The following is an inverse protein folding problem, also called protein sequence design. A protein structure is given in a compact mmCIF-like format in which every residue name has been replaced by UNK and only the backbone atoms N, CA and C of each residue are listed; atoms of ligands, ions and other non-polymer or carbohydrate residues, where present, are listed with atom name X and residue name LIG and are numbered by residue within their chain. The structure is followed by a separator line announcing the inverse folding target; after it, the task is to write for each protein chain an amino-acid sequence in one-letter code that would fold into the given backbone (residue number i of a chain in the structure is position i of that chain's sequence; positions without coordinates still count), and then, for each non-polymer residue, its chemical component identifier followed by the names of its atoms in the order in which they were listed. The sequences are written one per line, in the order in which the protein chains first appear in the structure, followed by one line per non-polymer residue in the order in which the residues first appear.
data_IF_273776890155
#
_entry.id   IF_273776890155
#
_cell.length_a   1.000
_cell.length_b   1.000
_cell.length_c   1.000
_cell.angle_alpha   90.00
_cell.angle_beta   90.00
_cell.angle_gamma   90.00
#
_symmetry.space_group_name_H-M   'P 1'
#
loop_
_entity.id
_entity.type
_entity.pdbx_description
1 polymer ?
#
# COMPACT_ATOMS: atom_id res chain seq x y z
N UNK A 1 -44.99 8.76 68.19
CA UNK A 1 -43.88 8.57 68.08
C UNK A 1 -42.47 9.06 68.94
N UNK A 2 -42.93 9.50 70.19
CA UNK A 2 -41.84 8.95 70.77
C UNK A 2 -40.01 9.04 70.64
N UNK A 3 -39.43 10.17 71.86
CA UNK A 3 -39.67 10.37 73.10
C UNK A 3 -38.23 10.38 73.64
N UNK A 4 -38.39 11.34 74.00
CA UNK A 4 -37.00 12.13 75.07
C UNK A 4 -35.60 11.80 75.01
N UNK A 5 -34.81 13.17 75.43
CA UNK A 5 -34.12 13.18 76.25
C UNK A 5 -33.56 12.97 77.75
N UNK A 6 -32.49 13.48 78.34
CA UNK A 6 -31.55 13.03 79.55
C UNK A 6 -31.10 12.16 79.20
N UNK A 7 -29.67 12.03 79.88
CA UNK A 7 -29.14 12.37 81.09
C UNK A 7 -27.93 12.26 81.39
N UNK A 8 -27.11 12.99 82.51
CA UNK A 8 -25.94 13.24 83.00
C UNK A 8 -25.39 11.99 83.65
N UNK A 9 -24.45 10.75 83.55
CA UNK A 9 -23.85 10.30 84.62
C UNK A 9 -22.09 10.38 84.51
N UNK A 10 -21.85 10.74 85.86
CA UNK A 10 -20.56 10.76 86.01
C UNK A 10 -20.19 9.44 86.64
N UNK A 11 -18.98 9.14 86.41
CA UNK A 11 -18.77 7.81 87.01
C UNK A 11 -17.17 8.17 87.24
N UNK A 12 -16.12 7.99 88.46
CA UNK A 12 -15.13 8.41 88.17
C UNK A 12 -14.61 7.11 88.84
N UNK A 13 -13.06 5.90 87.88
CA UNK A 13 -12.58 5.24 89.17
C UNK A 13 -11.38 5.47 88.12
N UNK A 14 -10.21 5.53 88.78
CA UNK A 14 -8.16 5.95 89.33
C UNK A 14 -8.23 4.08 89.28
N UNK A 15 -7.36 3.85 89.06
CA UNK A 15 -6.11 2.96 89.41
C UNK A 15 -4.59 2.99 88.61
N UNK A 16 -3.44 3.00 89.63
CA UNK A 16 -2.15 3.50 88.87
C UNK A 16 -1.65 2.30 88.85
N UNK A 17 -0.54 2.37 87.68
CA UNK A 17 0.26 1.50 87.88
C UNK A 17 1.37 2.05 86.78
N UNK A 18 2.31 2.77 87.31
CA UNK A 18 4.10 2.82 87.05
C UNK A 18 4.86 1.75 86.58
N UNK A 19 5.34 1.79 85.38
CA UNK A 19 6.85 0.98 85.39
C UNK A 19 7.54 2.01 83.98
N UNK A 20 8.69 2.55 85.34
CA UNK A 20 10.09 3.36 84.21
C UNK A 20 10.86 2.25 83.64
N UNK A 21 11.57 2.21 82.23
CA UNK A 21 12.36 1.97 81.95
C UNK A 21 12.78 2.89 80.78
N UNK A 22 14.08 3.49 81.07
CA UNK A 22 14.57 4.40 79.96
C UNK A 22 15.49 3.46 78.76
N UNK A 23 15.32 4.57 77.78
CA UNK A 23 15.39 4.59 76.42
C UNK A 23 15.31 5.65 75.56
N UNK A 24 16.74 6.41 74.79
CA UNK A 24 17.27 6.81 73.72
C UNK A 24 15.97 7.77 72.77
N UNK A 25 16.34 8.59 72.75
CA UNK A 25 15.64 9.90 72.05
C UNK A 25 15.49 9.04 70.71
N UNK A 26 13.78 9.51 70.01
CA UNK A 26 13.73 9.04 68.67
C UNK A 26 14.17 10.19 68.05
N UNK A 27 15.08 10.14 66.56
CA UNK A 27 15.33 11.14 65.84
C UNK A 27 14.02 10.88 64.88
N UNK A 28 12.67 12.15 64.48
CA UNK A 28 11.48 11.49 63.94
C UNK A 28 12.29 11.00 62.68
N UNK A 29 11.30 9.87 61.93
CA UNK A 29 11.69 9.55 60.51
C UNK A 29 11.72 10.60 59.29
N UNK A 30 12.78 10.27 58.36
CA UNK A 30 12.75 11.30 57.26
C UNK A 30 11.69 11.59 56.65
N UNK A 31 10.92 12.43 56.16
CA UNK A 31 9.75 12.56 55.65
C UNK A 31 10.47 12.43 54.04
N UNK A 32 9.67 11.14 52.93
CA UNK A 32 10.07 10.74 51.74
C UNK A 32 9.86 12.08 50.97
N UNK A 33 10.68 12.59 50.17
CA UNK A 33 10.77 13.32 49.09
C UNK A 33 9.89 12.97 48.24
N UNK A 34 9.29 14.28 47.56
CA UNK A 34 7.93 13.23 46.24
C UNK A 34 9.08 12.82 45.28
N UNK A 35 8.14 12.00 44.91
CA UNK A 35 8.89 11.18 43.76
C UNK A 35 9.34 11.94 42.41
N UNK A 36 10.73 12.42 42.17
CA UNK A 36 11.32 13.41 41.04
C UNK A 36 10.36 12.64 39.99
N UNK A 37 9.94 13.47 38.91
CA UNK A 37 9.17 13.64 38.02
C UNK A 37 9.71 13.06 36.79
N UNK A 38 10.38 11.43 36.98
CA UNK A 38 11.22 10.85 35.53
C UNK A 38 9.99 10.98 34.43
N UNK A 39 10.57 12.53 33.73
CA UNK A 39 10.27 12.22 32.47
C UNK A 39 10.74 11.21 31.26
N UNK A 40 9.77 10.41 31.02
CA UNK A 40 10.28 8.95 30.69
C UNK A 40 9.96 9.60 29.22
N UNK A 41 11.08 10.04 28.78
CA UNK A 41 11.33 9.98 26.83
C UNK A 41 10.54 8.84 26.20
N UNK A 42 9.67 8.92 25.78
CA UNK A 42 9.02 7.72 24.89
C UNK A 42 8.95 7.91 23.36
N UNK A 43 10.63 7.69 22.71
CA UNK A 43 10.52 7.31 21.35
C UNK A 43 9.45 5.79 20.82
N UNK A 44 9.00 6.68 20.23
CA UNK A 44 7.68 6.00 19.49
C UNK A 44 8.99 5.85 18.28
N UNK A 45 9.79 4.54 17.26
CA UNK A 45 10.09 3.93 16.51
C UNK A 45 9.11 3.20 16.13
N UNK A 46 8.35 4.04 14.94
CA UNK A 46 7.26 3.55 13.91
C UNK A 46 8.31 2.77 12.53
N UNK A 47 8.29 1.48 12.27
CA UNK A 47 8.13 0.99 11.13
C UNK A 47 7.41 1.04 10.08
N UNK A 48 8.05 1.52 8.82
CA UNK A 48 6.89 1.72 7.56
C UNK A 48 7.66 0.85 6.82
N UNK A 49 7.09 -0.53 6.07
CA UNK A 49 7.20 -1.41 5.02
C UNK A 49 6.66 -0.54 3.89
N UNK A 50 7.68 -0.76 2.65
CA UNK A 50 7.37 0.38 1.28
C UNK A 50 7.85 -0.59 0.13
N UNK A 51 7.03 -1.02 -0.32
CA UNK A 51 7.27 -2.04 -2.13
C UNK A 51 8.23 -0.81 -2.89
N UNK A 52 9.47 -0.86 -2.94
CA UNK A 52 10.30 -0.05 -4.42
C UNK A 52 10.66 -0.61 -5.35
N UNK A 53 10.42 -0.67 -6.34
CA UNK A 53 10.87 -0.68 -7.77
C UNK A 53 12.11 -0.19 -8.69
N UNK A 54 12.89 -0.79 -8.47
CA UNK A 54 14.27 -0.50 -9.28
C UNK A 54 14.35 -0.81 -10.80
N UNK A 55 14.72 -0.08 -11.57
CA UNK A 55 14.79 -0.06 -13.14
C UNK A 55 15.86 0.18 -13.73
N UNK A 56 16.62 -0.45 -14.91
CA UNK A 56 18.11 0.26 -15.09
C UNK A 56 17.14 1.26 -16.56
N UNK A 57 18.46 1.84 -17.41
CA UNK A 57 18.20 2.74 -18.49
C UNK A 57 17.30 1.80 -19.44
N UNK A 58 17.93 0.48 -19.67
CA UNK A 58 17.30 -0.17 -20.50
C UNK A 58 15.76 -1.24 -20.27
N UNK A 59 15.43 -0.61 -18.66
CA UNK A 59 13.98 -0.95 -18.15
C UNK A 59 13.95 -2.47 -17.61
N UNK A 60 14.88 -2.87 -17.96
CA UNK A 60 15.74 -4.56 -17.00
C UNK A 60 15.65 -3.86 -15.28
N UNK A 61 14.92 -5.17 -14.59
CA UNK A 61 15.05 -5.09 -13.25
C UNK A 61 16.11 -5.16 -12.40
N UNK A 62 16.68 -4.00 -11.64
CA UNK A 62 18.05 -4.02 -11.07
C UNK A 62 17.79 -4.62 -9.59
N UNK A 63 18.50 -6.03 -9.60
CA UNK A 63 18.68 -6.53 -8.30
C UNK A 63 19.69 -6.83 -7.28
N UNK A 64 20.05 -7.16 -6.29
CA UNK A 64 20.96 -6.97 -5.44
C UNK A 64 21.77 -5.82 -4.78
N UNK A 65 20.53 -5.09 -4.98
CA UNK A 65 20.58 -4.06 -4.12
C UNK A 65 20.91 -3.93 -2.58
N UNK A 66 21.64 -3.22 -1.75
CA UNK A 66 21.53 -3.27 0.17
C UNK A 66 20.93 -2.03 0.41
N UNK A 67 20.25 -2.33 1.18
CA UNK A 67 19.99 -0.98 2.00
C UNK A 67 20.34 0.19 2.30
N UNK A 68 21.83 -0.39 1.83
CA UNK A 68 22.99 1.23 2.18
C UNK A 68 22.55 1.90 0.86
N UNK A 69 22.30 1.04 -0.18
CA UNK A 69 22.54 1.70 -1.53
C UNK A 69 20.93 2.42 -1.73
N UNK A 70 20.29 2.73 -0.77
CA UNK A 70 18.74 3.31 -1.07
C UNK A 70 18.66 4.72 0.15
N UNK A 71 18.60 5.30 -0.59
CA UNK A 71 18.23 6.86 0.51
C UNK A 71 17.07 7.22 0.32
N UNK A 72 15.94 7.00 1.32
CA UNK A 72 14.73 7.45 1.57
C UNK A 72 14.62 8.89 2.56
N UNK A 73 13.51 9.55 1.98
CA UNK A 73 12.69 11.06 2.60
C UNK A 73 11.53 11.14 2.94
N UNK A 74 11.25 11.10 4.13
CA UNK A 74 9.78 11.51 5.14
C UNK A 74 9.48 12.42 5.13
N UNK A 75 8.69 13.31 4.40
CA UNK A 75 8.34 14.78 4.70
C UNK A 75 9.67 15.46 4.35
N UNK A 76 10.22 15.27 3.28
CA UNK A 76 11.68 15.93 3.48
C UNK A 76 12.74 15.80 4.21
N UNK A 77 12.52 14.70 5.30
CA UNK A 77 13.12 14.48 6.35
C UNK A 77 14.34 13.24 5.70
N UNK A 78 15.48 12.70 6.15
CA UNK A 78 16.08 11.55 6.37
C UNK A 78 15.51 10.58 6.59
N UNK A 79 14.91 9.13 6.34
CA UNK A 79 14.60 8.14 7.03
C UNK A 79 15.65 7.26 6.84
N UNK A 80 15.96 6.18 7.68
CA UNK A 80 16.65 5.02 8.13
C UNK A 80 16.49 3.73 7.08
N UNK A 81 17.13 3.32 5.70
CA UNK A 81 16.26 2.15 5.74
C UNK A 81 17.41 0.68 6.27
N UNK A 82 16.47 0.30 6.91
CA UNK A 82 16.77 -0.81 7.80
C UNK A 82 17.41 -2.16 7.02
N UNK A 83 16.25 -2.28 6.15
CA UNK A 83 16.26 -3.55 5.70
C UNK A 83 16.05 -3.34 3.82
N UNK A 84 15.98 -4.07 3.32
CA UNK A 84 16.10 -4.28 1.69
C UNK A 84 15.74 -5.83 1.35
N UNK A 85 14.77 -5.86 1.04
CA UNK A 85 14.50 -7.36 0.24
C UNK A 85 14.35 -7.43 -0.97
N UNK A 86 14.57 -8.44 -2.02
CA UNK A 86 14.50 -8.18 -3.13
C UNK A 86 13.07 -9.65 -2.97
N UNK A 87 11.94 -9.26 -4.11
CA UNK A 87 10.97 -10.52 -4.06
C UNK A 87 10.74 -10.51 -5.23
N UNK A 88 10.52 -11.40 -6.26
CA UNK A 88 10.66 -11.80 -7.41
C UNK A 88 9.22 -11.88 -7.65
N UNK A 89 8.76 -11.60 -9.26
CA UNK A 89 7.11 -11.15 -9.12
C UNK A 89 6.32 -12.27 -9.30
N UNK A 90 7.01 -13.60 -8.55
CA UNK A 90 5.82 -15.02 -8.21
C UNK A 90 5.20 -14.91 -7.50
N UNK A 91 5.83 -13.91 -6.30
CA UNK A 91 5.22 -14.46 -5.02
C UNK A 91 3.71 -13.81 -4.99
N UNK A 92 2.52 -14.32 -4.21
CA UNK A 92 1.52 -13.11 -4.08
C UNK A 92 1.85 -12.15 -3.55
N UNK A 93 1.09 -10.67 -3.95
CA UNK A 93 1.60 -9.24 -3.55
C UNK A 93 1.03 -9.48 -2.14
N UNK A 94 1.41 -9.40 -1.04
CA UNK A 94 0.95 -9.60 0.48
C UNK A 94 1.58 -8.20 0.80
N UNK A 95 0.76 -7.47 1.45
CA UNK A 95 1.16 -5.70 1.67
C UNK A 95 1.09 -6.71 3.30
N UNK A 96 2.11 -6.87 3.84
CA UNK A 96 2.09 -7.19 5.25
C UNK A 96 1.08 -8.51 5.72
N UNK A 97 0.36 -8.97 4.81
CA UNK A 97 -0.43 -10.24 5.68
C UNK A 97 -0.63 -11.35 4.35
N UNK A 98 -0.24 -12.22 5.16
CA UNK A 98 -0.07 -14.00 4.47
C UNK A 98 -1.95 -14.14 4.52
N UNK A 99 -1.66 -14.93 3.65
CA UNK A 99 -2.96 -15.56 3.23
C UNK A 99 -4.20 -16.02 4.60
N UNK A 100 -3.51 -16.26 5.58
CA UNK A 100 -4.07 -17.06 6.41
C UNK A 100 -4.38 -16.00 7.46
N UNK A 101 -3.73 -14.77 7.17
CA UNK A 101 -3.86 -13.69 8.26
C UNK A 101 -5.10 -12.38 7.24
N UNK A 102 -5.17 -12.90 5.91
CA UNK A 102 -5.95 -12.11 5.32
C UNK A 102 -7.47 -12.89 5.66
N UNK A 103 -7.30 -14.17 5.60
CA UNK A 103 -8.59 -15.14 6.54
C UNK A 103 -8.82 -14.99 7.74
N UNK A 104 -8.27 -14.75 8.31
CA UNK A 104 -8.41 -14.09 9.95
C UNK A 104 -9.04 -12.72 9.93
N UNK A 105 -8.96 -11.85 8.98
CA UNK A 105 -9.86 -10.74 9.48
C UNK A 105 -11.35 -10.31 8.54
N UNK A 106 -11.17 -12.04 8.42
CA UNK A 106 -12.68 -12.26 7.18
C UNK A 106 -12.80 -11.80 5.79
N UNK A 107 -11.48 -11.71 5.47
CA UNK A 107 -11.47 -11.32 3.87
C UNK A 107 -11.16 -12.52 3.42
N UNK A 108 -11.71 -12.78 1.84
CA UNK A 108 -11.72 -13.32 1.07
C UNK A 108 -9.89 -13.50 0.57
N UNK A 109 -9.28 -14.83 0.15
CA UNK A 109 -7.99 -14.86 0.18
C UNK A 109 -8.15 -15.01 -1.29
N UNK A 110 -7.27 -13.95 -1.69
CA UNK A 110 -6.97 -14.15 -3.00
C UNK A 110 -6.46 -15.50 -3.70
N UNK A 111 -6.61 -15.91 -4.69
CA UNK A 111 -5.86 -16.76 -5.38
C UNK A 111 -4.08 -16.19 -5.50
N UNK A 112 -2.93 -17.15 -5.69
CA UNK A 112 -2.04 -16.71 -5.24
C UNK A 112 -1.53 -16.28 -6.76
N UNK A 113 -0.51 -15.58 -7.20
CA UNK A 113 -0.24 -14.73 -8.28
C UNK A 113 -0.68 -13.02 -8.45
N UNK A 114 -0.14 -12.60 -10.11
CA UNK A 114 -0.29 -11.39 -9.59
C UNK A 114 -1.57 -10.95 -10.10
N UNK A 115 -2.80 -9.63 -9.66
CA UNK A 115 -3.14 -9.08 -10.74
C UNK A 115 -2.66 -7.77 -11.27
N UNK A 116 -2.89 -7.78 -12.84
CA UNK A 116 -1.93 -7.20 -13.35
C UNK A 116 -3.98 -6.43 -14.35
N UNK A 117 -3.98 -4.90 -14.09
CA UNK A 117 -4.98 -4.26 -15.14
C UNK A 117 -4.24 -3.55 -16.26
N UNK A 118 -4.31 -4.14 -17.53
CA UNK A 118 -4.29 -3.77 -18.89
C UNK A 118 -5.06 -2.75 -18.99
N UNK A 119 -4.79 -1.64 -18.86
CA UNK A 119 -5.23 0.15 -19.75
C UNK A 119 -4.88 0.71 -21.17
N UNK A 120 -5.66 0.52 -21.67
CA UNK A 120 -5.54 1.21 -22.95
C UNK A 120 -5.86 2.46 -23.10
N UNK A 121 -5.41 3.61 -23.44
CA UNK A 121 -5.57 4.75 -24.08
C UNK A 121 -6.25 4.94 -25.60
N UNK A 122 -6.89 5.10 -25.94
CA UNK A 122 -7.14 5.21 -27.51
C UNK A 122 -7.46 6.47 -28.16
N UNK A 123 -6.66 7.16 -28.89
CA UNK A 123 -6.97 8.26 -29.23
C UNK A 123 -6.42 8.42 -30.83
N UNK A 124 -7.31 8.49 -32.08
CA UNK A 124 -7.37 8.00 -33.09
C UNK A 124 -6.67 9.00 -34.38
N UNK A 125 -5.74 9.67 -33.96
CA UNK A 125 -5.33 10.81 -35.21
C UNK A 125 -3.95 9.65 -35.86
N UNK A 126 -4.36 10.10 -37.28
CA UNK A 126 -4.07 8.90 -37.99
C UNK A 126 -2.22 8.60 -37.75
N UNK A 127 -1.09 9.24 -37.10
CA UNK A 127 -0.09 8.90 -37.10
C UNK A 127 0.09 7.90 -35.65
N UNK A 128 -1.48 7.66 -34.91
CA UNK A 128 -0.86 6.89 -33.63
C UNK A 128 -2.16 5.50 -34.08
N UNK A 129 -2.48 5.28 -35.03
CA UNK A 129 -3.26 4.04 -35.35
C UNK A 129 -2.17 2.92 -35.44
N UNK A 130 -1.15 2.96 -35.94
CA UNK A 130 0.16 1.96 -36.46
C UNK A 130 0.96 1.94 -35.32
N UNK A 131 1.40 2.43 -33.72
CA UNK A 131 1.67 2.49 -32.52
C UNK A 131 0.29 1.75 -31.96
N UNK A 132 -0.60 2.28 -31.54
CA UNK A 132 -1.78 0.99 -31.35
C UNK A 132 -1.75 -0.09 -31.69
N UNK A 133 -1.17 -0.89 -32.82
CA UNK A 133 -1.17 -2.07 -33.05
C UNK A 133 0.07 -2.26 -33.08
N UNK A 134 0.66 -1.96 -32.98
CA UNK A 134 2.36 -2.30 -32.35
C UNK A 134 2.48 -2.42 -30.83
N UNK A 135 1.29 -1.39 -30.05
CA UNK A 135 0.70 -1.91 -28.47
C UNK A 135 0.17 -2.69 -28.36
N UNK A 136 -0.84 -3.63 -29.34
CA UNK A 136 -1.41 -4.46 -29.22
C UNK A 136 -0.41 -5.84 -29.41
N UNK A 137 0.34 -6.24 -30.25
CA UNK A 137 0.96 -7.30 -30.14
C UNK A 137 2.47 -7.26 -28.84
N UNK A 138 2.61 -6.06 -28.31
CA UNK A 138 3.45 -6.21 -27.65
C UNK A 138 2.88 -6.21 -25.72
N UNK A 139 1.57 -5.81 -26.07
CA UNK A 139 0.90 -6.69 -24.52
C UNK A 139 0.49 -7.71 -24.75
N UNK A 140 0.04 -8.46 -26.25
CA UNK A 140 0.25 -9.72 -25.88
C UNK A 140 1.53 -10.50 -25.79
N UNK A 141 2.52 -10.33 -26.22
CA UNK A 141 4.10 -10.95 -25.77
C UNK A 141 4.29 -11.01 -24.11
N UNK A 142 3.65 -9.75 -24.19
CA UNK A 142 3.99 -9.53 -22.50
C UNK A 142 3.16 -10.02 -21.58
N UNK A 143 1.74 -10.42 -22.42
CA UNK A 143 0.44 -11.27 -21.16
C UNK A 143 0.97 -12.89 -21.39
N UNK A 144 1.72 -13.40 -22.22
CA UNK A 144 2.46 -14.59 -23.10
C UNK A 144 3.73 -14.86 -21.73
N UNK A 145 3.93 -14.32 -21.40
CA UNK A 145 5.12 -14.38 -20.19
C UNK A 145 5.01 -14.19 -18.99
N UNK A 146 3.59 -14.29 -18.29
CA UNK A 146 2.91 -13.90 -17.21
C UNK A 146 3.01 -15.35 -16.81
N UNK A 147 3.25 -15.54 -15.24
CA UNK A 147 3.28 -17.00 -14.92
C UNK A 147 1.66 -17.27 -14.81
N UNK A 148 1.25 -18.91 -14.57
CA UNK A 148 -0.44 -19.15 -14.71
C UNK A 148 -1.09 -19.10 -13.86
N UNK A 149 -0.26 -18.34 -12.25
CA UNK A 149 -0.90 -17.79 -11.23
C UNK A 149 -1.63 -16.62 -11.59
N UNK A 150 -1.10 -16.04 -12.64
CA UNK A 150 -1.66 -14.59 -12.97
C UNK A 150 -2.60 -14.25 -12.98
N UNK A 151 -3.43 -12.84 -13.30
CA UNK A 151 -4.71 -13.02 -13.42
C UNK A 151 -4.82 -11.41 -14.17
N UNK A 152 -5.38 -11.05 -15.30
CA UNK A 152 -5.12 -9.80 -16.48
C UNK A 152 -7.10 -9.62 -16.31
N UNK A 153 -7.04 -8.01 -16.01
CA UNK A 153 -8.46 -7.94 -16.77
C UNK A 153 -7.66 -6.23 -17.30
N UNK A 154 -8.80 -6.34 -18.03
CA UNK A 154 -8.43 -5.36 -19.38
C UNK A 154 -9.36 -4.33 -19.20
N UNK A 155 -9.14 -3.09 -19.56
CA UNK A 155 -9.65 -1.84 -19.10
C UNK A 155 -9.16 -1.05 -20.46
N UNK A 156 -10.76 0.07 -21.14
CA UNK A 156 -10.15 0.44 -22.37
C UNK A 156 -10.97 2.39 -22.12
N UNK A 157 -9.99 3.60 -22.21
CA UNK A 157 -10.69 4.52 -22.68
C UNK A 157 -10.51 5.00 -23.94
N UNK A 158 -11.62 5.54 -24.33
CA UNK A 158 -11.38 6.17 -25.43
C UNK A 158 -12.77 7.88 -25.36
N UNK A 159 -13.78 7.86 -25.57
CA UNK A 159 -14.52 8.64 -24.87
C UNK A 159 -14.79 8.89 -23.05
N UNK A 160 -14.95 7.58 -23.09
CA UNK A 160 -15.22 7.28 -21.69
C UNK A 160 -14.43 5.91 -21.32
N UNK A 161 -14.53 5.65 -19.73
CA UNK A 161 -13.79 3.97 -19.27
C UNK A 161 -14.81 2.84 -19.85
N UNK A 162 -13.87 1.93 -19.98
CA UNK A 162 -15.03 0.38 -20.12
C UNK A 162 -14.14 -0.19 -19.60
N UNK A 163 -14.86 -1.55 -18.68
CA UNK A 163 -14.23 -2.63 -18.81
C UNK A 163 -14.12 -3.58 -19.50
N UNK A 164 -13.47 -4.51 -20.27
CA UNK A 164 -13.22 -5.09 -21.32
C UNK A 164 -13.39 -6.53 -21.13
N UNK A 165 -12.79 -6.62 -19.74
CA UNK A 165 -12.53 -8.24 -19.32
C UNK A 165 -12.67 -8.07 -17.97
N UNK A 166 -12.56 -8.83 -16.63
CA UNK A 166 -12.45 -8.99 -15.75
C UNK A 166 -11.10 -9.85 -15.34
N UNK A 167 -10.93 -10.61 -14.69
CA UNK A 167 -9.67 -11.15 -14.37
C UNK A 167 -10.02 -12.20 -14.50
N UNK A 168 -8.90 -12.91 -15.60
CA UNK A 168 -9.18 -13.99 -15.62
C UNK A 168 -7.61 -14.45 -16.21
N UNK A 169 -7.28 -15.94 -16.05
CA UNK A 169 -5.84 -16.65 -16.55
C UNK A 169 -5.88 -16.56 -18.17
N UNK A 170 -7.03 -16.47 -18.34
CA UNK A 170 -7.44 -17.36 -19.97
C UNK A 170 -6.96 -16.57 -20.82
N UNK A 171 -6.02 -17.15 -21.81
CA UNK A 171 -5.31 -16.27 -22.55
C UNK A 171 -5.98 -15.73 -23.86
N UNK A 172 -6.45 -16.91 -24.13
CA UNK A 172 -7.52 -16.18 -25.24
C UNK A 172 -8.87 -15.32 -25.30
N UNK A 173 -9.32 -14.96 -23.72
CA UNK A 173 -10.17 -13.74 -23.50
C UNK A 173 -9.35 -12.67 -23.56
N UNK A 174 -8.23 -12.89 -23.00
CA UNK A 174 -7.21 -11.78 -23.14
C UNK A 174 -7.14 -10.92 -24.31
N UNK A 175 -6.82 -11.77 -24.87
CA UNK A 175 -6.10 -11.32 -26.13
C UNK A 175 -7.64 -10.76 -27.04
N UNK A 176 -8.48 -11.48 -26.89
CA UNK A 176 -10.05 -11.15 -27.30
C UNK A 176 -10.41 -9.59 -26.85
N UNK A 177 -9.67 -9.26 -25.37
CA UNK A 177 -10.14 -8.10 -24.98
C UNK A 177 -9.35 -7.24 -25.41
N UNK A 178 -7.72 -7.27 -25.08
CA UNK A 178 -7.08 -6.39 -25.71
C UNK A 178 -7.41 -5.96 -27.46
N UNK A 179 -7.49 -6.76 -27.98
CA UNK A 179 -8.07 -6.51 -29.90
C UNK A 179 -9.23 -5.73 -29.33
N UNK A 180 -10.43 -5.71 -28.87
CA UNK A 180 -11.36 -5.23 -28.76
C UNK A 180 -11.14 -3.70 -28.00
N UNK A 181 -10.00 -3.64 -27.11
CA UNK A 181 -9.72 -2.50 -26.42
C UNK A 181 -9.23 -1.58 -27.42
N UNK A 182 -8.66 -2.08 -28.34
CA UNK A 182 -7.53 -1.25 -29.10
C UNK A 182 -8.59 -1.31 -30.57
N UNK A 183 -9.15 -1.80 -31.16
CA UNK A 183 -10.06 -1.77 -32.69
C UNK A 183 -11.48 -1.24 -32.49
N UNK A 184 -12.03 -1.06 -31.35
CA UNK A 184 -13.59 -0.31 -30.78
C UNK A 184 -14.36 -1.68 -31.08
N UNK A 185 -13.99 -2.50 -30.06
CA UNK A 185 -15.29 -3.63 -29.89
C UNK A 185 -16.40 -3.12 -29.23
N UNK A 186 -17.82 -3.54 -30.02
CA UNK A 186 -18.90 -3.18 -29.28
C UNK A 186 -18.96 -3.09 -27.65
N UNK A 187 -19.93 -2.26 -27.11
CA UNK A 187 -19.67 -2.00 -25.96
C UNK A 187 -20.77 -3.37 -24.88
N UNK A 188 -20.27 -4.71 -24.17
CA UNK A 188 -21.03 -5.55 -23.53
C UNK A 188 -20.23 -5.37 -21.97
N UNK A 189 -21.65 -5.37 -21.13
CA UNK A 189 -21.22 -5.53 -19.81
C UNK A 189 -20.77 -6.82 -19.70
N UNK A 190 -19.45 -6.45 -18.73
CA UNK A 190 -18.41 -7.96 -18.18
C UNK A 190 -19.42 -7.79 -17.11
N UNK A 191 -19.98 -9.36 -16.48
CA UNK A 191 -20.15 -10.07 -15.98
C UNK A 191 -19.16 -10.23 -14.85
N UNK A 192 -19.52 -9.88 -13.14
CA UNK A 192 -18.86 -10.24 -12.19
C UNK A 192 -18.31 -11.94 -12.39
N UNK A 193 -16.60 -11.89 -12.44
CA UNK A 193 -16.29 -13.44 -12.32
C UNK A 193 -16.58 -13.59 -10.95
N UNK A 194 -15.34 -15.04 -10.66
CA UNK A 194 -15.16 -15.40 -8.92
C UNK A 194 -14.05 -14.50 -8.62
N UNK A 195 -14.13 -14.13 -7.27
CA UNK A 195 -13.02 -13.60 -6.45
C UNK A 195 -11.85 -14.46 -6.35
N UNK A 196 -10.85 -12.82 -7.22
CA UNK A 196 -11.03 -11.69 -7.23
C UNK A 196 -11.87 -10.95 -8.20
N UNK A 197 -12.67 -10.26 -8.22
CA UNK A 197 -13.47 -9.47 -9.31
C UNK A 197 -13.26 -7.96 -9.37
N UNK A 198 -12.53 -7.58 -10.41
CA UNK A 198 -12.63 -5.98 -10.27
C UNK A 198 -14.27 -5.42 -11.13
N UNK A 199 -15.26 -6.47 -12.22
CA UNK A 199 -16.19 -6.11 -12.57
C UNK A 199 -17.70 -6.11 -10.91
N UNK A 200 -17.10 -6.73 -10.08
CA UNK A 200 -17.78 -6.96 -8.88
C UNK A 200 -18.25 -5.68 -7.95
N UNK A 201 -16.92 -4.70 -8.62
CA UNK A 201 -16.79 -3.17 -7.67
C UNK A 201 -16.57 -2.56 -8.75
N UNK A 202 -17.03 -2.45 -9.79
CA UNK A 202 -16.82 -1.66 -10.90
C UNK A 202 -18.10 -0.68 -11.38
N UNK A 203 -17.95 0.56 -11.39
CA UNK A 203 -19.20 1.80 -11.32
C UNK A 203 -19.71 2.31 -12.59
N UNK A 204 -20.22 0.97 -13.25
CA UNK A 204 -20.33 1.00 -14.37
C UNK A 204 -20.65 2.70 -15.35
N UNK A 205 -21.81 3.24 -14.16
CA UNK A 205 -22.45 4.65 -14.09
C UNK A 205 -21.63 5.34 -14.49
N UNK A 206 -20.82 5.38 -13.25
CA UNK A 206 -19.36 6.49 -13.20
C UNK A 206 -18.68 6.22 -13.97
N UNK A 207 -18.16 4.96 -14.51
CA UNK A 207 -17.09 4.98 -15.85
C UNK A 207 -17.94 5.22 -16.81
N UNK A 208 -18.73 5.32 -17.62
CA UNK A 208 -19.42 6.04 -18.68
C UNK A 208 -19.70 7.65 -18.66
N UNK A 209 -19.21 8.35 -16.85
CA UNK A 209 -19.58 9.63 -16.83
C UNK A 209 -17.95 10.23 -16.96
N UNK A 210 -17.11 8.97 -17.25
CA UNK A 210 -15.20 9.70 -16.84
C UNK A 210 -15.40 10.45 -18.21
N UNK A 211 -15.26 11.71 -18.44
CA UNK A 211 -14.91 12.60 -19.45
C UNK A 211 -13.15 12.26 -19.54
N UNK A 212 -12.47 11.88 -18.57
CA UNK A 212 -11.46 11.89 -18.82
C UNK A 212 -10.36 10.47 -18.64
N UNK A 213 -9.53 10.63 -19.06
CA UNK A 213 -8.64 9.38 -18.81
C UNK A 213 -7.89 9.28 -16.99
N UNK A 214 -8.10 10.42 -16.55
CA UNK A 214 -7.81 10.41 -15.22
C UNK A 214 -8.99 10.13 -14.55
N UNK A 215 -10.19 10.67 -14.79
CA UNK A 215 -11.15 10.48 -13.63
C UNK A 215 -11.15 8.97 -13.93
N UNK A 216 -11.33 8.24 -15.08
CA UNK A 216 -11.83 6.77 -15.62
C UNK A 216 -10.54 5.79 -14.76
N UNK A 217 -8.75 6.01 -14.45
CA UNK A 217 -8.18 5.76 -13.56
C UNK A 217 -8.82 6.19 -12.21
N UNK A 218 -9.38 6.59 -11.68
CA UNK A 218 -9.98 7.06 -10.67
C UNK A 218 -11.44 5.99 -10.47
N UNK A 219 -12.02 5.97 -11.47
CA UNK A 219 -12.77 4.55 -10.98
C UNK A 219 -12.55 3.38 -10.99
N UNK A 220 -11.98 3.22 -11.69
CA UNK A 220 -10.72 1.49 -11.63
C UNK A 220 -10.21 1.56 -10.15
N UNK A 221 -9.61 2.75 -9.80
CA UNK A 221 -9.03 2.45 -8.32
C UNK A 221 -9.95 1.97 -7.37
N UNK A 222 -11.02 3.47 -7.05
CA UNK A 222 -12.65 2.29 -6.64
C UNK A 222 -12.57 1.17 -6.56
N UNK A 223 -12.69 0.89 -8.10
CA UNK A 223 -13.21 -0.89 -8.07
C UNK A 223 -12.11 -1.55 -7.54
N UNK A 224 -10.74 -1.35 -7.71
CA UNK A 224 -9.80 -2.27 -7.00
C UNK A 224 -9.57 -2.24 -5.35
N UNK A 225 -10.27 -1.33 -5.11
CA UNK A 225 -9.88 -0.59 -3.53
C UNK A 225 -10.32 -1.68 -2.50
N UNK A 226 -11.25 -2.84 -2.39
CA UNK A 226 -11.82 -3.69 -2.12
C UNK A 226 -10.82 -5.35 -2.63
N UNK A 227 -9.99 -5.72 -3.20
CA UNK A 227 -9.21 -6.67 -3.61
C UNK A 227 -7.75 -6.27 -2.74
N UNK A 228 -7.44 -7.65 -2.30
CA UNK A 228 -6.16 -7.57 -1.58
C UNK A 228 -5.02 -6.89 -2.36
N UNK A 229 -3.73 -6.89 -1.26
CA UNK A 229 -2.21 -6.60 -1.91
C UNK A 229 -2.79 -5.20 -2.27
N UNK A 230 -1.36 -4.57 -2.51
CA UNK A 230 -1.23 -2.90 -2.96
C UNK A 230 -1.22 -3.10 -4.21
N UNK A 231 -1.95 -1.48 -4.47
CA UNK A 231 -1.99 -1.30 -5.80
C UNK A 231 -0.91 -0.33 -5.99
N UNK A 232 -0.31 -0.61 -7.24
CA UNK A 232 0.65 0.44 -8.10
C UNK A 232 -0.10 0.56 -9.39
N UNK A 233 0.81 2.25 -9.42
CA UNK A 233 0.45 2.12 -11.52
C UNK A 233 1.61 2.15 -11.58
N UNK A 234 2.02 1.54 -12.56
CA UNK A 234 3.21 1.37 -13.68
C UNK A 234 3.72 2.59 -14.82
N UNK A 235 2.56 2.73 -14.65
CA UNK A 235 2.22 3.72 -15.99
C UNK A 235 3.38 4.79 -16.37
N UNK A 236 3.80 5.43 -14.95
CA UNK A 236 4.72 6.54 -14.80
C UNK A 236 5.97 5.68 -15.14
N UNK A 237 6.27 4.79 -15.83
CA UNK A 237 7.25 4.02 -15.73
C UNK A 237 7.99 3.86 -16.60
N UNK A 238 6.76 4.15 -18.26
CA UNK A 238 7.08 3.86 -19.76
C UNK A 238 7.31 5.50 -20.16
N UNK A 239 7.08 5.96 -19.50
CA UNK A 239 6.96 7.72 -19.68
C UNK A 239 5.92 8.42 -19.36
N UNK A 240 5.64 8.04 -18.62
CA UNK A 240 4.38 8.69 -18.13
C UNK A 240 2.65 8.90 -18.34
N UNK A 241 2.18 9.53 -18.02
CA UNK A 241 0.64 9.73 -18.55
C UNK A 241 1.06 10.29 -19.53
N UNK A 242 -0.04 10.58 -20.84
CA UNK A 242 0.23 10.93 -21.88
C UNK A 242 1.02 11.48 -22.83
N UNK A 243 2.74 10.55 -22.90
CA UNK A 243 3.67 10.81 -24.05
C UNK A 243 4.52 9.53 -24.22
N UNK A 244 4.42 9.56 -25.28
CA UNK A 244 5.46 8.72 -26.52
C UNK A 244 5.60 7.42 -26.23
N UNK A 245 4.52 6.44 -25.64
CA UNK A 245 4.84 5.00 -26.26
C UNK A 245 4.14 5.02 -27.61
N UNK A 246 3.45 5.73 -28.28
CA UNK A 246 3.62 5.97 -29.71
C UNK A 246 4.53 5.65 -30.82
N UNK A 247 5.59 6.52 -29.79
CA UNK A 247 7.10 6.30 -30.41
C UNK A 247 8.32 5.43 -29.80
N UNK A 248 7.85 4.73 -28.94
CA UNK A 248 8.74 3.97 -28.38
C UNK A 248 8.08 3.07 -27.70
N UNK A 249 7.30 2.09 -28.13
CA UNK A 249 6.29 1.48 -27.51
C UNK A 249 7.18 -0.06 -26.98
N UNK A 250 8.47 -0.28 -27.65
CA UNK A 250 9.10 -1.29 -27.51
C UNK A 250 9.89 -0.68 -26.25
N UNK A 251 10.76 -0.16 -25.80
CA UNK A 251 11.15 0.41 -24.44
C UNK A 251 9.52 1.04 -23.30
N UNK A 252 9.08 1.50 -23.61
CA UNK A 252 7.78 0.91 -22.86
C UNK A 252 7.23 0.16 -22.29
N UNK A 253 7.19 -0.98 -22.94
CA UNK A 253 6.96 -2.05 -22.65
C UNK A 253 7.82 -3.32 -21.63
N UNK A 254 9.25 -3.14 -22.36
CA UNK A 254 10.26 -3.57 -21.79
C UNK A 254 10.86 -3.23 -20.22
N UNK A 255 9.79 -1.82 -19.88
CA UNK A 255 10.14 -1.34 -18.74
C UNK A 255 9.16 -1.38 -17.20
N UNK A 256 7.67 -2.09 -18.00
CA UNK A 256 6.74 -2.59 -17.61
C UNK A 256 7.05 -4.14 -17.34
N UNK A 257 7.83 -4.68 -17.95
CA UNK A 257 8.32 -6.34 -17.72
C UNK A 257 8.99 -6.28 -16.82
N UNK A 258 10.20 -5.14 -16.84
CA UNK A 258 10.97 -5.39 -15.23
C UNK A 258 10.83 -4.88 -14.32
N UNK A 259 9.44 -3.91 -14.01
CA UNK A 259 9.07 -3.26 -12.59
C UNK A 259 8.07 -4.77 -12.40
N UNK A 260 7.50 -5.59 -13.49
CA UNK A 260 6.46 -6.64 -13.21
C UNK A 260 7.59 -7.44 -12.53
N UNK A 261 8.82 -8.05 -12.27
CA UNK A 261 9.80 -8.76 -12.36
C UNK A 261 9.88 -8.91 -10.95
N UNK A 262 10.17 -8.08 -10.19
CA UNK A 262 10.05 -8.32 -9.11
C UNK A 262 10.08 -6.39 -8.20
N UNK A 263 10.41 -6.66 -6.49
CA UNK A 263 10.21 -5.14 -5.86
C UNK A 263 11.27 -5.54 -4.99
N UNK A 264 11.65 -4.30 -3.65
CA UNK A 264 12.48 -4.34 -3.36
C UNK A 264 11.05 -4.14 -1.70
N UNK A 265 11.14 -4.73 -0.99
CA UNK A 265 10.22 -4.29 0.43
C UNK A 265 11.43 -3.65 1.72
N UNK A 266 11.51 -2.66 1.44
CA UNK A 266 12.05 -1.40 2.33
C UNK A 266 11.77 -1.86 3.78
N UNK A 267 12.52 -1.70 4.60
CA UNK A 267 11.77 -1.28 6.13
C UNK A 267 12.48 0.13 6.56
N UNK A 268 11.51 0.90 6.82
CA UNK A 268 12.04 2.16 6.91
C UNK A 268 11.49 2.68 8.61
N UNK A 269 12.57 3.22 9.23
CA UNK A 269 12.50 4.10 10.34
C UNK A 269 12.30 5.63 9.96
N UNK A 270 10.52 5.50 10.51
CA UNK A 270 10.17 7.21 10.00
C UNK A 270 10.88 8.17 11.46
N UNK A 271 10.90 9.31 10.31
CA UNK A 271 11.44 10.50 11.59
C UNK A 271 9.95 10.49 12.53
N UNK A 272 10.50 11.25 13.69
CA UNK A 272 9.67 11.44 14.67
C UNK A 272 8.30 12.42 14.21
N UNK A 273 7.57 12.53 14.11
CA UNK A 273 6.03 13.48 14.08
C UNK A 273 4.93 12.93 14.30
N UNK A 274 4.12 13.96 13.94
CA UNK A 274 2.54 13.51 13.88
C UNK A 274 2.38 12.23 13.16
N UNK A 275 1.12 11.22 13.38
CA UNK A 275 0.85 10.15 12.56
C UNK A 275 -0.18 11.03 11.47
N UNK A 276 -0.35 10.04 10.49
CA UNK A 276 -1.13 10.51 9.09
C UNK A 276 -0.24 10.32 7.95
N UNK A 277 -0.99 10.86 7.21
CA UNK A 277 -0.47 10.56 5.82
C UNK A 277 0.90 11.55 5.65
N UNK A 278 1.77 10.75 5.10
CA UNK A 278 3.37 11.01 5.18
C UNK A 278 3.85 11.04 3.08
N UNK A 279 4.39 11.94 2.90
CA UNK A 279 4.93 11.57 1.86
C UNK A 279 6.41 11.12 1.88
N UNK A 280 6.63 10.30 0.88
CA UNK A 280 7.78 9.57 0.74
C UNK A 280 9.00 9.80 -0.56
N UNK A 281 9.92 9.66 -0.74
CA UNK A 281 10.78 9.74 -1.95
C UNK A 281 12.21 8.75 -1.29
N UNK A 282 12.11 8.49 -2.36
CA UNK A 282 12.92 6.61 -2.75
C UNK A 282 13.87 6.64 -3.86
N UNK A 283 15.30 7.14 -3.57
CA UNK A 283 16.68 6.74 -4.29
C UNK A 283 17.35 6.45 -4.32
N UNK A 284 18.33 6.26 -5.33
CA UNK A 284 19.79 5.34 -5.47
C UNK A 284 20.47 6.31 -6.01
N UNK A 285 21.29 6.35 -4.53
CA UNK A 285 22.18 7.54 -5.48
C UNK A 285 23.47 7.35 -6.58
N UNK A 286 23.62 7.76 -7.18
CA UNK A 286 25.01 7.84 -7.80
C UNK A 286 24.47 6.82 -8.88
N UNK A 287 23.64 6.36 -9.41
CA UNK A 287 23.48 5.56 -10.81
C UNK A 287 21.93 6.02 -11.63
N UNK A 288 22.31 5.74 -12.86
CA UNK A 288 21.30 6.60 -13.47
C UNK A 288 19.94 5.19 -13.58
N UNK A 289 18.96 4.88 -12.35
CA UNK A 289 18.25 4.20 -12.01
C UNK A 289 17.06 5.29 -11.89
N UNK A 290 16.21 4.16 -12.51
CA UNK A 290 14.58 4.82 -12.19
C UNK A 290 13.93 4.13 -11.25
N UNK A 291 13.48 4.87 -9.87
CA UNK A 291 13.49 4.59 -8.95
C UNK A 291 11.61 4.76 -8.67
N UNK A 292 10.55 3.78 -8.49
CA UNK A 292 9.46 3.53 -8.40
C UNK A 292 8.87 3.31 -6.58
N UNK A 293 8.41 3.92 -6.01
CA UNK A 293 7.44 3.59 -4.79
C UNK A 293 6.66 4.51 -4.87
N UNK A 294 5.22 4.04 -3.79
CA UNK A 294 4.81 4.87 -3.41
C UNK A 294 4.63 6.16 -3.21
N UNK A 295 4.08 7.58 -4.20
CA UNK A 295 4.59 8.89 -3.17
C UNK A 295 4.20 9.23 -1.42
N UNK A 296 3.34 8.27 -0.81
CA UNK A 296 2.74 8.00 0.06
C UNK A 296 2.64 7.22 0.71
N UNK A 297 2.55 7.36 2.37
CA UNK A 297 1.67 6.04 3.34
C UNK A 297 1.14 6.74 4.53
N UNK A 298 0.63 5.87 5.20
CA UNK A 298 -0.12 6.18 6.06
C UNK A 298 0.04 4.98 7.09
N UNK A 299 0.09 6.07 8.43
CA UNK A 299 0.10 5.22 10.36
C UNK A 299 -0.38 5.32 11.00
#
# INVERSE_FOLDING_TARGET
MTVRTAMRALALATALAAVAATGAGAVPPPTPAPPGMTVRERVEVARVVVDVRVVDGRGEPVTGLAAADFRALVDGRPATVESAEWVGGTAPYAEGLTPEQAAATGGKAAPPGRLVVLFFQSDFSEVRLSGLMQMKFRAIDMVAKLQPADRVAVASFDSHLKLRQDFTGDRARIDAAIHKAILFGGESAVAPGPFPSLAASFDAAAAARAATPVAGLLVLARALEPLPGAKSLVAADTGGFYAKTNLFPGQAITRVEGALAGHYVLVLVRPQGPRGLHALAVEVPGRAFKVLAKPTFQD
#
